data_IF_328871000370
#
_entry.id   IF_328871000370
#
_cell.length_a   1.000
_cell.length_b   1.000
_cell.length_c   1.000
_cell.angle_alpha   90.00
_cell.angle_beta   90.00
_cell.angle_gamma   90.00
#
_symmetry.space_group_name_H-M   'P 1'
#
loop_
_entity.id
_entity.type
_entity.pdbx_description
1 polymer ?
#
# COMPACT_ATOMS: atom_id res chain seq x y z
N UNK A 1 -13.99 -10.07 8.40
CA UNK A 1 -14.82 -11.58 7.54
C UNK A 1 -13.61 -12.65 7.32
N UNK A 2 -13.57 -13.66 7.49
CA UNK A 2 -12.60 -15.02 7.52
C UNK A 2 -13.35 -15.71 5.73
N UNK A 3 -12.24 -15.46 4.74
CA UNK A 3 -13.24 -15.40 3.67
C UNK A 3 -11.77 -16.44 2.82
N UNK A 4 -12.26 -17.99 1.91
CA UNK A 4 -10.97 -18.63 0.92
C UNK A 4 -12.02 -18.37 -0.78
N UNK A 5 -11.15 -18.41 -1.14
CA UNK A 5 -11.57 -18.70 -2.80
C UNK A 5 -12.98 -17.65 -3.34
N UNK A 6 -12.93 -16.44 -2.66
CA UNK A 6 -14.07 -15.66 -2.83
C UNK A 6 -13.89 -14.68 -4.07
N UNK A 7 -14.95 -13.97 -4.95
CA UNK A 7 -14.65 -12.68 -5.22
C UNK A 7 -15.47 -11.68 -4.99
N UNK A 8 -15.36 -10.66 -4.24
CA UNK A 8 -16.09 -9.70 -4.28
C UNK A 8 -16.30 -8.65 -5.14
N UNK A 9 -17.16 -7.95 -5.46
CA UNK A 9 -17.08 -7.07 -6.63
C UNK A 9 -17.99 -6.12 -6.06
N UNK A 10 -17.78 -4.93 -6.07
CA UNK A 10 -18.86 -3.60 -5.70
C UNK A 10 -18.13 -1.90 -5.94
N UNK A 11 -19.37 -1.56 -6.42
CA UNK A 11 -19.21 -0.34 -7.08
C UNK A 11 -18.35 1.16 -5.56
N UNK A 12 -19.24 0.63 -5.16
CA UNK A 12 -18.80 1.69 -3.76
C UNK A 12 -18.93 1.13 -2.59
N UNK A 13 -18.02 1.01 -1.73
CA UNK A 13 -17.43 0.57 -0.39
C UNK A 13 -17.12 1.84 0.56
N UNK A 14 -17.34 1.93 1.94
CA UNK A 14 -17.18 2.58 2.88
C UNK A 14 -15.78 1.74 3.80
N UNK A 15 -15.89 0.58 4.64
CA UNK A 15 -15.29 0.09 5.05
C UNK A 15 -15.07 -1.68 4.93
N UNK A 16 -14.17 -2.04 4.60
CA UNK A 16 -13.96 -3.50 4.16
C UNK A 16 -13.47 -4.17 4.96
N UNK A 17 -14.28 -5.05 6.43
CA UNK A 17 -12.84 -5.51 6.89
C UNK A 17 -12.70 -6.89 7.01
N UNK A 18 -11.34 -7.08 6.79
CA UNK A 18 -10.84 -9.09 6.55
C UNK A 18 -10.38 -9.12 7.40
N UNK A 19 -10.46 -10.08 8.22
CA UNK A 19 -9.96 -10.62 9.16
C UNK A 19 -9.25 -11.82 8.45
N UNK A 20 -9.26 -12.69 7.92
CA UNK A 20 -8.44 -13.66 7.00
C UNK A 20 -9.00 -13.54 5.84
N UNK A 21 -8.51 -13.79 4.44
CA UNK A 21 -8.32 -14.07 3.53
C UNK A 21 -7.43 -14.46 3.17
N UNK A 22 -7.89 -16.11 1.95
CA UNK A 22 -7.00 -17.29 1.11
C UNK A 22 -7.76 -17.29 -0.15
N UNK A 23 -6.33 -16.61 -1.04
CA UNK A 23 -7.06 -17.11 -2.45
C UNK A 23 -8.02 -16.08 -3.02
N UNK A 24 -8.48 -15.03 -2.20
CA UNK A 24 -9.91 -14.19 -2.78
C UNK A 24 -9.31 -13.05 -3.50
N UNK A 25 -10.48 -12.56 -4.31
CA UNK A 25 -10.12 -11.55 -5.13
C UNK A 25 -11.00 -10.42 -4.32
N UNK A 26 -10.77 -8.96 -4.44
CA UNK A 26 -11.65 -7.61 -4.39
C UNK A 26 -11.68 -6.77 -5.76
N UNK A 27 -12.42 -6.32 -6.10
CA UNK A 27 -12.67 -5.76 -7.11
C UNK A 27 -13.60 -4.32 -6.67
N UNK A 28 -13.08 -3.22 -6.47
CA UNK A 28 -13.94 -1.94 -6.04
C UNK A 28 -13.57 -1.09 -6.96
N UNK A 29 -14.51 -0.33 -7.46
CA UNK A 29 -14.70 0.79 -8.42
C UNK A 29 -14.17 2.06 -6.80
N UNK A 30 -14.45 2.62 -5.93
CA UNK A 30 -14.62 2.99 -4.88
C UNK A 30 -14.44 2.60 -3.86
N UNK A 31 -13.36 2.54 -2.84
CA UNK A 31 -13.28 1.99 -1.36
C UNK A 31 -12.82 3.27 -0.56
N UNK A 32 -13.28 3.67 0.79
CA UNK A 32 -13.08 4.16 1.64
C UNK A 32 -11.34 3.46 2.27
N UNK A 33 -12.05 2.57 3.00
CA UNK A 33 -10.99 1.25 3.50
C UNK A 33 -11.17 0.00 3.47
N UNK A 34 -9.41 -0.24 3.25
CA UNK A 34 -9.83 -1.58 3.41
C UNK A 34 -8.94 -1.90 4.40
N UNK A 35 -8.87 -2.93 5.37
CA UNK A 35 -8.24 -2.64 6.38
C UNK A 35 -8.37 -4.85 6.53
N UNK A 36 -7.32 -5.44 6.32
CA UNK A 36 -6.79 -6.19 6.33
C UNK A 36 -5.84 -7.10 7.58
N UNK A 37 -6.50 -8.22 8.57
CA UNK A 37 -5.44 -9.06 9.48
C UNK A 37 -4.57 -10.04 8.58
N UNK A 38 -5.38 -10.42 8.12
CA UNK A 38 -3.97 -11.63 6.80
C UNK A 38 -4.79 -11.94 5.91
N UNK A 39 -4.39 -11.23 4.68
CA UNK A 39 -3.98 -12.22 3.29
C UNK A 39 -3.02 -13.32 3.11
N UNK A 40 -3.66 -14.09 2.04
CA UNK A 40 -2.85 -14.92 1.45
C UNK A 40 -3.08 -15.10 -0.14
N UNK A 41 -1.99 -15.05 -1.11
CA UNK A 41 -2.59 -15.13 -2.48
C UNK A 41 -3.43 -14.42 -3.40
N UNK A 42 -4.08 -13.45 -2.27
CA UNK A 42 -5.27 -12.60 -2.75
C UNK A 42 -4.45 -11.20 -3.76
N UNK A 43 -6.09 -11.13 -4.47
CA UNK A 43 -5.69 -9.71 -5.14
C UNK A 43 -6.55 -9.01 -5.24
N UNK A 44 -6.17 -7.71 -4.85
CA UNK A 44 -7.24 -6.36 -4.34
C UNK A 44 -6.87 -5.84 -5.20
N UNK A 45 -8.13 -4.84 -6.03
CA UNK A 45 -7.75 -4.03 -7.11
C UNK A 45 -9.02 -2.95 -6.82
N UNK A 46 -8.72 -1.75 -6.80
CA UNK A 46 -9.56 -0.56 -5.83
C UNK A 46 -9.31 0.58 -7.08
N UNK A 47 -9.97 0.85 -8.00
CA UNK A 47 -9.87 2.19 -9.07
C UNK A 47 -9.54 2.97 -8.25
N UNK A 48 -10.05 3.80 -7.13
CA UNK A 48 -10.17 5.07 -6.16
C UNK A 48 -10.12 4.71 -4.54
N UNK A 49 -8.87 4.45 -4.03
CA UNK A 49 -8.72 4.68 -2.53
C UNK A 49 -9.20 5.82 -1.95
N UNK A 50 -9.43 6.35 -1.08
CA UNK A 50 -9.92 7.64 -0.94
C UNK A 50 -9.77 7.72 0.67
N UNK A 51 -9.26 6.56 1.39
CA UNK A 51 -8.77 6.75 2.91
C UNK A 51 -7.88 5.96 2.96
N UNK A 52 -7.79 4.63 4.03
CA UNK A 52 -7.12 3.56 4.28
C UNK A 52 -6.34 2.23 3.83
N UNK A 53 -5.95 2.19 3.26
CA UNK A 53 -5.16 0.43 3.38
C UNK A 53 -4.13 0.01 4.10
N UNK A 54 -4.66 -1.00 5.27
CA UNK A 54 -3.81 -1.55 6.41
C UNK A 54 -3.81 -3.31 5.98
N UNK A 55 -2.59 -3.67 6.34
CA UNK A 55 -2.66 -5.26 5.89
C UNK A 55 -1.53 -5.92 6.83
N UNK A 56 -2.10 -5.94 8.09
CA UNK A 56 -0.99 -6.67 9.02
C UNK A 56 0.04 -8.03 8.75
N UNK A 57 -0.65 -8.45 8.15
CA UNK A 57 0.16 -9.66 7.95
C UNK A 57 -0.26 -10.42 6.06
N UNK A 58 0.14 -9.61 5.32
CA UNK A 58 0.46 -10.99 3.85
C UNK A 58 0.92 -12.10 3.49
N UNK A 59 0.61 -12.29 2.67
CA UNK A 59 1.56 -13.47 1.90
C UNK A 59 1.62 -13.63 -0.22
N UNK A 60 1.99 -13.26 -0.34
CA UNK A 60 1.94 -12.99 -2.09
C UNK A 60 0.62 -12.27 -2.25
N UNK A 61 0.63 -11.30 -2.13
CA UNK A 61 -0.59 -11.12 -2.43
C UNK A 61 -0.18 -9.78 -4.11
N UNK A 62 -1.43 -9.30 -3.97
CA UNK A 62 -1.70 -8.62 -5.04
C UNK A 62 -2.35 -7.20 -4.92
N UNK A 63 -1.42 -6.17 -4.46
CA UNK A 63 -2.72 -4.89 -4.52
C UNK A 63 -2.61 -4.05 -5.47
N UNK A 64 -3.73 -3.71 -5.92
CA UNK A 64 -3.62 -2.53 -7.19
C UNK A 64 -4.54 -1.25 -6.89
N UNK A 65 -3.65 0.15 -6.71
CA UNK A 65 -4.72 0.81 -6.50
C UNK A 65 -4.63 2.11 -7.81
N UNK A 66 -5.43 2.35 -7.85
CA UNK A 66 -5.52 2.88 -9.72
C UNK A 66 -4.91 4.37 -9.39
N UNK A 67 -5.93 5.19 -7.81
CA UNK A 67 -5.42 6.40 -7.52
C UNK A 67 -6.33 6.27 -6.53
N UNK A 68 -5.39 7.45 -5.66
CA UNK A 68 -6.14 7.71 -4.20
C UNK A 68 -6.74 8.89 -4.33
N UNK A 69 -7.50 8.70 -3.79
CA UNK A 69 -8.55 10.34 -3.28
C UNK A 69 -8.04 11.56 -2.37
N UNK A 70 -8.49 12.60 -2.34
CA UNK A 70 -8.22 14.01 -1.65
C UNK A 70 -8.41 14.08 -0.35
N UNK A 71 -8.70 12.58 0.48
CA UNK A 71 -8.71 12.07 1.58
C UNK A 71 -7.96 11.06 2.18
N UNK A 72 -6.73 10.71 1.34
CA UNK A 72 -5.94 9.59 1.37
C UNK A 72 -5.29 9.78 2.50
N UNK A 73 -5.47 8.97 3.14
CA UNK A 73 -4.38 9.06 4.84
C UNK A 73 -3.10 7.96 4.75
N UNK A 74 -3.40 6.51 4.75
CA UNK A 74 -2.27 5.94 4.90
C UNK A 74 -2.27 4.53 4.04
N UNK A 75 -1.07 3.69 3.19
CA UNK A 75 -0.99 2.56 2.87
C UNK A 75 0.27 1.89 3.89
N UNK A 76 -0.61 1.56 4.83
CA UNK A 76 0.06 0.37 5.47
C UNK A 76 0.61 -1.65 5.43
N UNK A 77 1.37 -1.75 4.68
CA UNK A 77 1.53 -3.06 4.21
C UNK A 77 2.54 -4.05 5.09
N UNK A 78 2.77 -4.96 6.00
CA UNK A 78 3.16 -5.88 6.01
C UNK A 78 2.88 -7.28 5.51
N UNK A 79 3.91 -7.71 4.80
CA UNK A 79 3.87 -8.84 3.98
C UNK A 79 5.17 -9.85 3.60
N UNK A 80 4.85 -10.70 3.01
CA UNK A 80 6.24 -11.21 2.08
C UNK A 80 5.52 -11.55 1.21
N UNK A 81 6.58 -11.49 -0.15
CA UNK A 81 6.10 -11.55 -1.48
C UNK A 81 5.21 -10.93 -2.11
N UNK A 82 5.28 -9.51 -1.48
CA UNK A 82 3.67 -8.40 -2.00
C UNK A 82 4.38 -7.74 -2.74
N UNK A 83 3.25 -7.45 -4.11
CA UNK A 83 3.15 -6.45 -5.26
C UNK A 83 2.23 -5.61 -4.78
N UNK A 84 3.20 -4.84 -5.09
CA UNK A 84 1.95 -3.05 -4.28
C UNK A 84 2.15 -2.37 -5.66
N UNK A 85 0.65 -1.22 -6.08
CA UNK A 85 0.94 -0.42 -7.42
C UNK A 85 -0.02 0.66 -6.58
N UNK A 86 0.44 1.85 -6.57
CA UNK A 86 -0.32 2.30 -5.95
C UNK A 86 -0.47 3.95 -6.93
N UNK A 87 -1.46 4.58 -7.18
CA UNK A 87 -1.33 6.17 -7.72
C UNK A 87 -1.52 6.74 -6.75
N UNK A 88 -0.56 7.95 -7.03
CA UNK A 88 -0.91 9.39 -5.97
C UNK A 88 -1.08 10.42 -6.74
N UNK A 89 -1.43 11.58 -6.32
CA UNK A 89 -1.68 13.04 -7.24
C UNK A 89 0.05 13.48 -6.68
N UNK A 90 0.53 13.81 -8.11
CA UNK A 90 1.87 14.38 -8.57
C UNK A 90 2.02 15.46 -7.47
N UNK A 91 1.23 16.38 -6.84
CA UNK A 91 1.14 17.19 -6.38
C UNK A 91 0.89 17.24 -4.21
N UNK A 92 1.04 15.31 -4.32
CA UNK A 92 0.41 15.22 -3.00
C UNK A 92 1.92 15.25 -1.83
N UNK A 93 1.84 15.52 -1.25
CA UNK A 93 2.76 15.68 0.31
C UNK A 93 2.20 14.69 1.19
N UNK A 94 3.34 13.89 0.97
CA UNK A 94 3.33 12.34 1.72
C UNK A 94 4.18 12.19 2.50
N UNK A 95 4.58 11.34 3.63
CA UNK A 95 5.72 10.27 4.22
C UNK A 95 5.70 9.06 3.51
N UNK A 96 7.10 8.67 3.09
CA UNK A 96 7.04 7.62 2.77
C UNK A 96 8.46 6.77 3.91
N UNK A 97 7.57 5.50 4.17
CA UNK A 97 8.37 4.47 4.70
C UNK A 97 8.89 3.37 4.41
N UNK A 98 9.78 2.86 4.23
CA UNK A 98 10.25 1.54 4.02
C UNK A 98 11.29 0.63 4.82
N UNK A 99 10.73 -0.76 5.01
CA UNK A 99 11.64 -1.80 5.77
C UNK A 99 11.64 -2.89 5.37
N UNK A 100 12.43 -3.30 4.47
CA UNK A 100 12.09 -4.30 3.36
C UNK A 100 13.55 -5.15 2.77
N UNK A 101 13.51 -6.27 3.47
CA UNK A 101 14.37 -7.19 2.76
C UNK A 101 14.44 -7.54 1.65
N UNK A 102 15.19 -7.62 0.48
CA UNK A 102 14.99 -7.93 -0.76
C UNK A 102 13.43 -7.23 -1.34
N UNK A 103 14.25 -5.56 -1.25
CA UNK A 103 12.96 -4.54 -2.08
C UNK A 103 13.17 -4.36 -3.43
N UNK A 104 11.99 -4.25 -4.05
CA UNK A 104 12.05 -4.19 -5.63
C UNK A 104 11.42 -2.61 -5.64
N UNK A 105 12.00 -1.23 -5.56
CA UNK A 105 11.46 -0.08 -5.18
C UNK A 105 11.11 0.21 -6.66
N UNK A 106 9.88 1.01 -7.09
CA UNK A 106 10.13 1.67 -8.64
C UNK A 106 9.34 2.90 -7.96
N UNK A 107 9.95 3.81 -7.73
CA UNK A 107 9.63 5.20 -7.09
C UNK A 107 10.72 6.16 -7.63
N UNK A 108 9.99 7.81 -8.15
CA UNK A 108 11.14 8.60 -7.75
C UNK A 108 11.99 9.34 -7.12
N UNK A 109 12.74 8.49 -6.95
CA UNK A 109 13.75 8.86 -5.85
C UNK A 109 13.72 10.62 -5.41
N UNK A 110 14.14 11.31 -6.83
CA UNK A 110 14.54 12.68 -6.82
C UNK A 110 13.37 13.59 -6.28
N UNK A 111 11.61 13.18 -6.46
CA UNK A 111 11.38 13.92 -6.05
C UNK A 111 11.01 13.81 -4.08
N UNK A 112 12.29 13.38 -3.49
CA UNK A 112 11.90 12.60 -2.20
C UNK A 112 13.19 14.02 -1.32
N UNK A 113 12.68 14.27 -0.18
CA UNK A 113 13.67 14.57 0.65
C UNK A 113 13.73 13.67 1.56
N UNK A 114 15.24 12.55 1.33
CA UNK A 114 15.50 11.66 2.08
C UNK A 114 16.19 12.20 3.41
N UNK A 115 15.48 11.21 4.57
CA UNK A 115 15.79 11.75 6.08
C UNK A 115 16.76 10.54 6.69
N UNK A 116 16.49 9.48 6.05
CA UNK A 116 17.31 8.23 6.37
C UNK A 116 17.28 7.41 4.98
N UNK A 117 18.56 7.12 4.89
CA UNK A 117 18.38 5.57 3.47
C UNK A 117 19.91 4.60 4.33
N UNK A 118 19.49 3.59 4.74
CA UNK A 118 20.36 2.58 5.28
C UNK A 118 20.34 1.34 4.43
N UNK A 119 20.77 1.21 3.64
CA UNK A 119 21.17 0.05 2.73
C UNK A 119 21.98 -1.61 3.43
N UNK A 120 21.79 -2.14 3.77
CA UNK A 120 22.98 -3.30 4.79
C UNK A 120 22.29 -4.70 4.20
N UNK A 121 22.89 -5.75 3.75
CA UNK A 121 22.73 -7.21 3.69
C UNK A 121 21.70 -7.45 3.09
N UNK A 122 21.23 -6.75 1.98
CA UNK A 122 19.88 -6.23 1.06
C UNK A 122 18.72 -6.12 1.82
N UNK A 123 18.45 -5.38 2.52
CA UNK A 123 17.98 -4.81 3.73
C UNK A 123 17.74 -3.26 3.37
N UNK A 124 16.29 -2.42 3.23
CA UNK A 124 16.45 -1.26 3.52
C UNK A 124 15.64 -0.60 4.44
N UNK A 125 16.41 0.20 4.57
CA UNK A 125 15.28 1.12 5.68
C UNK A 125 15.59 2.25 4.91
N UNK A 126 14.19 2.92 4.87
CA UNK A 126 14.12 4.36 4.17
C UNK A 126 13.04 4.83 4.74
N UNK A 127 13.15 6.59 5.32
CA UNK A 127 12.64 7.47 6.21
C UNK A 127 12.57 8.84 5.17
N UNK A 128 11.25 9.10 4.41
CA UNK A 128 11.76 10.46 3.16
C UNK A 128 9.99 11.00 3.41
N UNK A 129 10.39 12.30 2.92
CA UNK A 129 9.36 12.81 2.53
C UNK A 129 9.47 13.85 1.01
N UNK A 130 8.13 13.75 0.60
CA UNK A 130 8.00 13.83 -1.09
C UNK A 130 7.05 15.56 -0.41
N UNK A 131 7.50 16.30 -0.96
CA UNK A 131 6.96 17.92 -0.78
C UNK A 131 7.09 18.07 0.42
N UNK A 132 6.47 18.96 1.37
CA UNK A 132 6.37 19.73 2.32
C UNK A 132 5.87 19.04 4.02
N UNK A 133 6.80 18.35 4.84
CA UNK A 133 6.49 18.02 5.88
C UNK A 133 5.50 18.73 7.01
N UNK A 134 4.73 18.12 7.34
CA UNK A 134 3.70 18.24 8.64
C UNK A 134 2.97 17.33 9.27
N UNK A 135 2.79 17.87 10.30
CA UNK A 135 2.11 17.22 10.95
C UNK A 135 0.76 16.41 10.51
N UNK A 136 0.50 14.78 10.55
CA UNK A 136 -0.76 14.34 10.20
C UNK A 136 -0.47 14.01 8.31
N UNK A 137 0.29 14.31 8.11
CA UNK A 137 0.50 13.77 6.21
C UNK A 137 0.28 12.66 6.36
N UNK A 138 -0.75 12.08 5.36
CA UNK A 138 -0.41 11.12 4.50
C UNK A 138 0.67 10.24 4.44
N UNK A 139 1.10 9.00 5.06
CA UNK A 139 1.54 7.67 5.00
C UNK A 139 1.77 6.33 4.00
N UNK A 140 2.92 6.25 3.42
CA UNK A 140 3.34 5.12 2.40
C UNK A 140 4.24 4.32 3.63
N UNK A 141 3.73 3.39 4.21
CA UNK A 141 4.63 2.83 4.99
C UNK A 141 4.49 1.25 4.40
N UNK A 142 6.06 0.39 3.96
CA UNK A 142 5.87 -0.70 3.61
C UNK A 142 6.87 -1.58 4.23
N UNK A 143 6.50 -3.03 4.62
CA UNK A 143 7.68 -3.55 5.67
C UNK A 143 7.32 -5.01 5.44
N UNK A 144 8.84 -5.98 4.90
CA UNK A 144 9.13 -7.57 5.08
C UNK A 144 9.48 -7.68 4.19
N UNK A 145 9.50 -8.05 3.40
CA UNK A 145 10.26 -9.45 2.86
C UNK A 145 9.87 -10.12 0.88
N UNK A 146 11.11 -9.48 0.65
CA UNK A 146 10.60 -9.71 -1.01
C UNK A 146 9.42 -8.50 -1.38
N UNK A 147 9.60 -7.14 -1.59
CA UNK A 147 8.23 -6.53 -1.35
C UNK A 147 8.79 -5.84 -3.13
N UNK A 148 7.71 -5.70 -3.71
CA UNK A 148 7.88 -4.70 -4.64
C UNK A 148 6.36 -3.82 -4.62
N UNK A 149 7.43 -2.92 -4.81
CA UNK A 149 6.55 -1.64 -4.44
C UNK A 149 6.28 -0.19 -5.82
N UNK A 150 5.75 -0.06 -6.44
CA UNK A 150 5.49 0.90 -7.50
C UNK A 150 4.52 2.02 -7.58
N UNK A 151 4.98 3.70 -7.07
CA UNK A 151 4.25 4.52 -6.86
C UNK A 151 4.43 5.02 -8.45
N UNK A 152 3.16 5.12 -8.76
CA UNK A 152 2.71 6.36 -10.05
C UNK A 152 2.20 7.44 -9.85
N UNK A 153 3.04 8.47 -10.26
CA UNK A 153 2.69 10.00 -10.18
C UNK A 153 1.50 10.35 -11.40
N UNK A 154 0.24 10.79 -10.92
CA UNK A 154 -0.77 11.48 -11.78
C UNK A 154 -1.12 12.42 -11.65
#
# INVERSE_FOLDING_TARGET
MVSKYSKYEFVKGNNCNISASYDDGINSTQLESLQITESKYGTFKIDKLTGVLSVATGYNDKFIITETGDNFKSLNVNGKYEKITIGIPANLDYRFKANIKYPDLDINEENFTCKTKIIENSTIEYDAVKGKEYEGMPEIKVEGYDVSLSIIDY
#
